data_IF_046179428675
#
_entry.id   IF_046179428675
#
_cell.length_a   1.000
_cell.length_b   1.000
_cell.length_c   1.000
_cell.angle_alpha   90.00
_cell.angle_beta   90.00
_cell.angle_gamma   90.00
#
_symmetry.space_group_name_H-M   'P 1'
#
loop_
_entity.id
_entity.type
_entity.pdbx_description
1 polymer ?
#
# COMPACT_ATOMS: atom_id res chain seq x y z
N UNK A 1 1.66 -4.57 -9.81
CA UNK A 1 2.33 -5.30 -8.74
C UNK A 1 1.73 -6.59 -8.56
N UNK A 2 2.00 -7.86 -8.28
CA UNK A 2 1.12 -8.81 -8.52
C UNK A 2 0.55 -9.29 -7.15
N UNK A 3 -0.48 -10.69 -7.02
CA UNK A 3 0.08 -11.01 -5.55
C UNK A 3 0.79 -11.69 -4.94
N UNK A 4 1.29 -12.35 -6.11
CA UNK A 4 2.82 -13.27 -5.80
C UNK A 4 3.97 -11.80 -5.17
N UNK A 5 4.37 -10.44 -6.02
CA UNK A 5 4.91 -9.46 -5.03
C UNK A 5 4.50 -9.25 -3.77
N UNK A 6 3.45 -8.72 -3.83
CA UNK A 6 2.98 -8.51 -2.66
C UNK A 6 3.42 -9.58 -1.05
N UNK A 7 2.81 -10.75 -1.44
CA UNK A 7 3.50 -12.39 -0.13
C UNK A 7 5.13 -12.13 -0.28
N UNK A 8 5.62 -12.17 -1.28
CA UNK A 8 7.21 -11.94 -0.94
C UNK A 8 7.32 -10.85 -0.26
N UNK A 9 6.85 -9.76 0.10
CA UNK A 9 6.80 -8.24 0.67
C UNK A 9 6.72 -8.72 1.97
N UNK A 10 5.41 -9.21 2.18
CA UNK A 10 4.95 -9.73 3.69
C UNK A 10 5.57 -11.12 4.19
N UNK A 11 6.69 -11.57 3.58
CA UNK A 11 7.09 -12.40 3.86
C UNK A 11 8.26 -11.71 5.02
N UNK A 12 9.27 -11.18 4.22
CA UNK A 12 10.23 -10.01 4.16
C UNK A 12 9.95 -9.18 5.51
N UNK A 13 8.40 -8.83 5.73
CA UNK A 13 8.20 -8.02 7.16
C UNK A 13 7.63 -8.81 8.33
N UNK A 14 8.79 -10.15 8.09
CA UNK A 14 8.55 -10.67 9.61
C UNK A 14 7.78 -12.17 9.45
N UNK A 15 7.13 -12.80 8.52
CA UNK A 15 7.08 -14.74 8.58
C UNK A 15 8.65 -14.85 7.65
N UNK A 16 9.23 -15.32 9.07
CA UNK A 16 10.80 -15.86 8.59
C UNK A 16 10.72 -17.43 8.07
N UNK A 17 9.95 -17.89 7.99
CA UNK A 17 8.94 -19.14 7.40
C UNK A 17 8.00 -19.17 5.95
N UNK A 18 8.12 -19.81 5.19
CA UNK A 18 7.10 -20.03 4.05
C UNK A 18 5.73 -20.74 4.80
N UNK A 19 6.14 -21.91 5.97
CA UNK A 19 5.22 -22.81 6.23
C UNK A 19 4.26 -21.83 7.32
N UNK A 20 5.19 -20.48 7.88
CA UNK A 20 4.25 -20.05 8.70
C UNK A 20 2.68 -19.16 8.06
N UNK A 21 3.16 -18.61 6.76
CA UNK A 21 2.53 -17.67 6.22
C UNK A 21 1.16 -18.52 5.32
N UNK A 22 1.53 -20.04 5.09
CA UNK A 22 0.16 -20.58 4.72
C UNK A 22 -0.44 -21.04 5.94
N UNK A 23 -0.34 -21.00 7.09
CA UNK A 23 -1.24 -20.85 8.11
C UNK A 23 -1.60 -19.57 8.68
N UNK A 24 -1.22 -18.43 8.26
CA UNK A 24 -1.87 -16.90 8.36
C UNK A 24 -3.08 -16.84 7.12
N UNK A 25 -2.66 -17.89 5.63
CA UNK A 25 -3.44 -17.05 4.24
C UNK A 25 -4.76 -16.70 4.57
N UNK A 26 -5.48 -16.98 5.29
CA UNK A 26 -6.64 -16.62 5.40
C UNK A 26 -6.27 -15.31 6.19
N UNK A 27 -5.84 -14.97 7.19
CA UNK A 27 -5.65 -13.70 8.08
C UNK A 27 -5.29 -12.93 7.38
N UNK A 28 -3.97 -12.88 6.47
CA UNK A 28 -3.30 -12.58 5.27
C UNK A 28 -3.93 -11.85 4.11
N UNK A 29 -5.16 -12.63 3.92
CA UNK A 29 -6.01 -12.47 2.54
C UNK A 29 -7.30 -11.20 3.16
N UNK A 30 -7.66 -11.75 4.46
CA UNK A 30 -8.33 -10.63 5.21
C UNK A 30 -8.00 -9.52 5.40
N UNK A 31 -6.72 -9.12 5.68
CA UNK A 31 -5.54 -8.03 6.24
C UNK A 31 -5.54 -7.09 4.84
N UNK A 32 -4.99 -8.04 4.08
CA UNK A 32 -4.75 -7.16 2.41
C UNK A 32 -5.88 -6.98 2.12
N UNK A 33 -7.69 -7.72 1.94
CA UNK A 33 -8.76 -6.78 1.55
C UNK A 33 -8.86 -5.77 2.05
N UNK A 34 -8.77 -5.59 3.33
CA UNK A 34 -9.28 -4.47 4.32
C UNK A 34 -8.01 -3.51 4.59
N UNK A 35 -7.04 -3.42 3.89
CA UNK A 35 -6.34 -2.57 3.55
C UNK A 35 -6.46 -1.99 1.88
N UNK A 36 -6.67 -2.33 1.32
CA UNK A 36 -6.92 -2.24 -0.24
C UNK A 36 -8.32 -1.09 -0.07
N UNK A 37 -9.16 -1.95 0.60
CA UNK A 37 -10.26 -0.70 0.82
C UNK A 37 -9.73 0.31 1.27
N UNK A 38 -9.04 0.14 2.62
CA UNK A 38 -8.52 1.34 3.42
C UNK A 38 -8.47 2.76 2.03
N UNK A 39 -7.01 1.96 1.75
CA UNK A 39 -5.95 2.89 0.79
C UNK A 39 -6.60 3.40 -0.55
N UNK A 40 -8.25 2.48 -1.27
CA UNK A 40 -8.88 2.67 -2.31
C UNK A 40 -9.62 3.82 -1.39
N UNK A 41 -10.49 4.06 -0.52
CA UNK A 41 -11.39 4.96 0.17
C UNK A 41 -10.46 5.85 0.36
N UNK A 42 -9.59 6.20 1.12
CA UNK A 42 -8.72 7.31 1.73
C UNK A 42 -7.68 8.11 0.88
N UNK A 43 -6.93 7.50 0.42
CA UNK A 43 -6.10 7.92 -0.29
C UNK A 43 -6.38 8.03 -1.78
N UNK A 44 -6.77 6.70 -2.51
CA UNK A 44 -7.41 7.09 -4.19
C UNK A 44 -8.47 7.61 -4.08
N UNK A 45 -9.66 8.04 -3.11
CA UNK A 45 -10.29 8.56 -3.26
C UNK A 45 -10.36 10.24 -3.70
N UNK A 46 -8.71 10.64 -3.06
CA UNK A 46 -8.39 11.73 -2.12
C UNK A 46 -7.19 12.24 -3.47
N UNK A 47 -6.97 11.39 -3.82
CA UNK A 47 -5.47 11.56 -5.01
C UNK A 47 -6.47 11.67 -6.63
N UNK A 48 -7.63 11.02 -6.86
CA UNK A 48 -8.28 10.67 -8.31
C UNK A 48 -9.61 11.71 -8.37
N UNK A 49 -10.09 11.59 -7.19
CA UNK A 49 -11.39 12.21 -6.87
C UNK A 49 -12.74 11.14 -7.41
N UNK A 50 -12.15 9.81 -8.06
CA UNK A 50 -13.48 8.44 -8.50
C UNK A 50 -13.36 7.65 -7.23
N UNK A 51 -14.49 7.30 -7.03
CA UNK A 51 -14.92 6.05 -6.78
C UNK A 51 -14.21 4.90 -7.02
N UNK A 52 -13.30 3.88 -5.92
CA UNK A 52 -11.95 3.13 -6.99
C UNK A 52 -13.08 1.65 -6.81
N UNK A 53 -13.46 1.36 -8.18
CA UNK A 53 -13.77 -0.43 -7.87
C UNK A 53 -13.37 -1.22 -7.13
N UNK A 54 -13.97 -1.57 -6.29
CA UNK A 54 -14.20 -2.62 -5.17
C UNK A 54 -12.89 -3.98 -5.77
N UNK A 55 -12.00 -3.96 -5.41
CA UNK A 55 -11.16 -5.12 -5.51
C UNK A 55 -11.15 -5.98 -4.28
N UNK A 56 -11.17 -7.34 -4.13
CA UNK A 56 -10.88 -8.26 -3.08
C UNK A 56 -10.05 -9.20 -3.59
N UNK A 57 -9.01 -9.96 -3.30
CA UNK A 57 -8.91 -11.02 -3.51
C UNK A 57 -9.39 -12.37 -2.74
N UNK A 58 -9.77 -13.63 -2.96
CA UNK A 58 -9.90 -15.09 -2.19
C UNK A 58 -8.59 -15.76 -2.40
N UNK A 59 -8.84 -16.87 -1.51
CA UNK A 59 -8.25 -17.73 -1.56
C UNK A 59 -8.01 -18.69 -2.78
N UNK A 60 -8.03 -18.70 -3.83
CA UNK A 60 -7.90 -19.59 -5.17
C UNK A 60 -7.56 -18.05 -6.32
N UNK A 61 -7.26 -17.17 -5.74
CA UNK A 61 -6.53 -16.19 -6.32
C UNK A 61 -5.05 -16.08 -6.29
N UNK A 62 -4.46 -16.48 -7.82
CA UNK A 62 -3.30 -16.90 -8.45
C UNK A 62 -2.49 -15.65 -8.02
N UNK A 63 -1.32 -16.12 -8.23
CA UNK A 63 -0.33 -15.10 -7.90
C UNK A 63 0.43 -13.78 -8.63
N UNK A 64 -0.34 -14.68 -10.12
CA UNK A 64 0.06 -13.57 -11.39
C UNK A 64 -1.68 -12.23 -11.56
N UNK A 65 -2.03 -12.50 -10.35
CA UNK A 65 -3.35 -11.45 -10.22
C UNK A 65 -2.65 -10.12 -9.86
N UNK A 66 -2.85 -8.90 -11.09
CA UNK A 66 -2.36 -7.64 -10.74
C UNK A 66 -3.50 -7.52 -9.92
N UNK A 67 -2.95 -6.44 -8.92
CA UNK A 67 -3.46 -5.80 -7.73
C UNK A 67 -4.40 -4.36 -8.63
N UNK A 68 -5.06 -4.39 -8.75
CA UNK A 68 -5.64 -2.72 -9.12
C UNK A 68 -5.59 -1.35 -8.57
N UNK A 69 -3.95 -0.79 -8.11
CA UNK A 69 -4.22 0.12 -6.92
C UNK A 69 -2.98 0.85 -8.17
N UNK A 70 -3.30 2.04 -7.74
CA UNK A 70 -2.10 3.09 -8.33
C UNK A 70 -0.50 2.60 -8.29
N UNK A 71 0.55 2.61 -9.03
CA UNK A 71 1.64 2.78 -8.24
C UNK A 71 2.24 3.47 -7.39
N UNK A 72 1.58 4.75 -6.88
CA UNK A 72 2.08 5.31 -5.92
C UNK A 72 1.63 4.66 -4.90
N UNK A 73 0.31 4.04 -4.69
CA UNK A 73 -0.01 4.04 -3.35
C UNK A 73 0.36 2.26 -3.12
N UNK A 74 0.82 1.85 -4.23
CA UNK A 74 0.85 0.18 -4.16
C UNK A 74 1.74 -0.54 -3.14
N UNK A 75 2.55 0.56 -2.56
CA UNK A 75 3.84 0.03 -1.87
C UNK A 75 3.37 0.38 -0.31
N UNK A 76 2.02 0.88 -0.35
CA UNK A 76 1.30 1.12 1.22
C UNK A 76 0.37 -0.21 1.48
N UNK A 77 0.19 -0.35 0.60
CA UNK A 77 -0.98 -1.64 0.46
C UNK A 77 0.41 -3.38 1.58
N UNK A 78 1.85 -3.30 1.25
CA UNK A 78 2.03 -4.25 2.37
C UNK A 78 2.20 -3.97 3.37
N UNK A 79 2.43 -2.54 3.61
CA UNK A 79 2.87 -1.72 4.85
C UNK A 79 1.88 -1.67 5.70
N UNK A 80 0.04 -1.50 5.45
CA UNK A 80 -1.23 -1.64 6.29
C UNK A 80 -1.41 -3.08 6.43
N UNK A 81 -1.19 -4.08 5.30
CA UNK A 81 -1.05 -5.44 5.70
C UNK A 81 -0.40 -5.75 6.78
N UNK A 82 0.76 -5.74 6.72
CA UNK A 82 1.67 -6.44 7.95
C UNK A 82 1.03 -5.76 9.17
N UNK A 83 0.75 -4.24 9.31
CA UNK A 83 0.13 -3.79 10.51
C UNK A 83 -1.27 -4.51 10.95
N UNK A 84 -1.94 -4.86 9.81
CA UNK A 84 -2.86 -5.88 10.46
C UNK A 84 -2.63 -6.93 10.50
N UNK A 85 -1.72 -7.85 10.29
CA UNK A 85 -1.35 -9.18 10.63
C UNK A 85 -0.73 -9.14 11.92
N UNK A 86 -0.08 -8.02 12.11
CA UNK A 86 1.05 -8.31 13.62
C UNK A 86 0.46 -7.40 14.24
N UNK A 87 -1.13 -6.78 14.20
CA UNK A 87 -1.94 -6.26 14.95
C UNK A 87 -2.09 -7.01 16.65
N UNK A 88 -2.79 -8.57 16.26
CA UNK A 88 -3.27 -9.55 17.45
C UNK A 88 -1.86 -10.23 17.82
N UNK A 89 -0.55 -10.35 17.06
CA UNK A 89 0.21 -11.03 17.61
C UNK A 89 1.45 -10.24 18.14
N UNK A 90 2.33 -9.12 17.60
CA UNK A 90 3.09 -8.36 17.83
C UNK A 90 2.94 -6.53 17.86
N UNK A 91 2.37 -6.20 18.68
CA UNK A 91 2.03 -4.70 19.06
C UNK A 91 3.13 -3.60 18.19
N UNK A 92 3.97 -3.87 18.28
CA UNK A 92 5.13 -3.07 18.51
C UNK A 92 5.85 -2.89 17.02
N UNK A 93 6.00 -4.34 16.42
CA UNK A 93 5.95 -4.65 14.99
C UNK A 93 4.51 -3.75 14.14
N UNK A 94 3.50 -3.78 14.68
CA UNK A 94 2.45 -3.31 14.08
C UNK A 94 2.53 -1.96 14.24
N UNK A 95 2.74 -1.22 15.25
CA UNK A 95 2.83 0.36 15.34
C UNK A 95 4.21 0.50 14.44
N UNK A 96 5.53 0.18 14.12
CA UNK A 96 6.25 0.25 13.50
C UNK A 96 5.76 0.41 12.07
N UNK A 97 5.03 -0.31 11.48
CA UNK A 97 4.58 -0.78 10.32
C UNK A 97 3.57 0.56 10.23
N UNK A 98 2.57 0.55 10.77
CA UNK A 98 1.42 1.98 10.63
C UNK A 98 2.32 2.94 11.31
N UNK A 99 3.52 3.42 11.27
CA UNK A 99 4.23 4.73 11.45
C UNK A 99 5.02 4.99 9.79
N UNK A 100 5.88 3.67 9.08
CA UNK A 100 5.95 3.34 7.76
C UNK A 100 5.10 4.01 6.91
N UNK A 101 3.35 3.45 6.94
CA UNK A 101 2.13 3.63 6.69
C UNK A 101 2.15 5.19 6.42
N UNK A 102 1.97 5.59 7.56
CA UNK A 102 2.03 6.95 8.09
C UNK A 102 2.76 7.83 7.02
N UNK A 103 3.97 7.31 7.06
CA UNK A 103 5.35 8.57 6.62
C UNK A 103 4.63 8.36 4.88
N UNK A 104 4.87 7.43 4.62
CA UNK A 104 4.79 7.34 3.04
C UNK A 104 3.44 7.74 2.62
N UNK A 105 2.24 7.61 3.06
CA UNK A 105 1.33 8.64 2.68
C UNK A 105 1.44 10.10 2.83
N UNK A 106 2.09 10.43 4.09
CA UNK A 106 2.35 11.47 3.91
C UNK A 106 3.59 12.50 2.82
N UNK A 107 4.45 11.45 1.99
CA UNK A 107 5.03 11.79 1.02
C UNK A 107 4.72 11.75 -0.07
N UNK A 108 3.91 10.81 -0.36
CA UNK A 108 2.70 11.15 -1.41
C UNK A 108 1.83 12.13 -1.73
N UNK A 109 1.29 12.24 -0.39
CA UNK A 109 0.58 13.53 -0.32
C UNK A 109 1.31 15.14 -0.75
N UNK A 110 2.76 15.14 -0.03
CA UNK A 110 3.24 16.31 -0.07
C UNK A 110 3.97 16.09 -1.74
N UNK A 111 4.81 14.93 -2.39
CA UNK A 111 5.10 15.00 -3.69
C UNK A 111 3.84 15.34 -4.27
N UNK A 112 2.48 15.10 -4.50
CA UNK A 112 1.61 15.84 -4.87
C UNK A 112 1.42 17.14 -5.05
N UNK A 113 1.35 17.73 -3.88
CA UNK A 113 1.69 19.01 -3.33
C UNK A 113 2.69 19.82 -4.09
N UNK A 114 4.02 19.29 -3.98
CA UNK A 114 5.17 20.27 -4.29
C UNK A 114 5.43 19.53 -5.77
N UNK A 115 4.45 18.28 -6.94
CA UNK A 115 4.35 18.25 -7.86
C UNK A 115 3.57 19.73 -8.80
N UNK A 116 2.89 20.59 -8.30
CA UNK A 116 2.18 21.70 -8.56
C UNK A 116 2.76 22.95 -8.67
N UNK A 117 4.48 22.84 -7.86
CA UNK A 117 5.02 23.99 -8.08
C UNK A 117 5.06 24.45 -9.35
N UNK A 118 4.47 24.97 -10.40
CA UNK A 118 4.89 25.45 -11.26
C UNK A 118 6.38 26.05 -11.68
N UNK A 119 6.70 26.08 -12.73
CA UNK A 119 8.23 26.72 -13.40
C UNK A 119 7.69 27.09 -14.76
N UNK A 120 6.73 28.67 -14.83
CA UNK A 120 6.85 29.73 -15.47
C UNK A 120 7.24 30.74 -14.97
N UNK A 121 8.23 31.47 -15.60
CA UNK A 121 8.50 32.60 -16.20
C UNK A 121 10.39 32.31 -16.66
N UNK A 122 10.58 32.04 -17.70
CA UNK A 122 10.23 33.42 -18.76
C UNK A 122 11.37 34.67 -18.68
N UNK A 123 12.44 34.96 -18.60
CA UNK A 123 12.89 35.65 -18.67
C UNK A 123 14.28 35.62 -19.59
N UNK A 124 13.16 36.79 -20.84
CA UNK A 124 14.33 37.21 -21.63
C UNK A 124 15.38 38.31 -21.09
N UNK A 125 16.67 38.08 -21.61
CA UNK A 125 17.32 39.48 -21.46
C UNK A 125 18.19 39.70 -22.89
N UNK A 126 17.67 40.63 -23.44
CA UNK A 126 18.14 41.54 -24.21
C UNK A 126 19.64 42.67 -23.40
N UNK A 127 20.40 42.55 -23.80
CA UNK A 127 21.57 43.46 -23.04
C UNK A 127 22.99 42.99 -24.19
#
# INVERSE_FOLDING_TARGET
MTFGDLKDKLRDMGFEEDASMDEYKELVINAVNRSIEIIKNTVVSRLEGEDPAPFALDLESDDETEIDLPAKVIMLLPLLSAYYIWLDDDERKAVMYYNQYDDLCNQIFSERLNGTKMTITGGYRFG
#
